data_IF_801561773041
#
_entry.id   IF_801561773041
#
_cell.length_a   1.000
_cell.length_b   1.000
_cell.length_c   1.000
_cell.angle_alpha   90.00
_cell.angle_beta   90.00
_cell.angle_gamma   90.00
#
_symmetry.space_group_name_H-M   'P 1'
#
loop_
_entity.id
_entity.type
_entity.pdbx_description
1 polymer ?
#
# COMPACT_ATOMS: atom_id res chain seq x y z
N UNK A 1 6.98 0.63 -21.42
CA UNK A 1 7.00 0.37 -19.99
C UNK A 1 5.71 0.82 -18.74
N UNK A 2 5.72 0.06 -17.42
CA UNK A 2 4.40 0.48 -17.29
C UNK A 2 3.81 2.11 -17.26
N UNK A 3 2.73 2.61 -17.57
CA UNK A 3 1.98 3.62 -17.18
C UNK A 3 1.93 4.01 -15.49
N UNK A 4 1.57 3.19 -14.78
CA UNK A 4 1.17 3.04 -13.33
C UNK A 4 1.66 2.19 -12.56
N UNK A 5 2.57 2.64 -11.29
CA UNK A 5 3.36 1.95 -10.56
C UNK A 5 2.57 1.92 -9.54
N UNK A 6 2.11 0.80 -9.08
CA UNK A 6 1.70 0.46 -7.39
C UNK A 6 2.81 0.13 -6.52
N UNK A 7 3.07 1.27 -5.10
CA UNK A 7 4.29 0.05 -4.56
C UNK A 7 4.16 0.50 -2.78
N UNK A 8 4.66 -0.15 -1.83
CA UNK A 8 4.50 0.28 -0.51
C UNK A 8 5.98 0.43 -0.14
N UNK A 9 6.40 1.28 1.01
CA UNK A 9 7.83 0.69 1.60
C UNK A 9 8.11 -0.62 2.09
N UNK A 10 9.16 -0.65 2.87
CA UNK A 10 9.18 -2.15 2.88
C UNK A 10 8.67 -3.09 3.84
N UNK A 11 8.65 -2.61 4.50
CA UNK A 11 8.15 -2.86 6.00
C UNK A 11 6.37 -3.00 6.06
N UNK A 12 6.06 -2.58 4.54
CA UNK A 12 4.48 -2.52 4.42
C UNK A 12 4.65 -3.52 3.16
N UNK A 13 5.56 -3.88 2.83
CA UNK A 13 5.60 -4.85 1.60
C UNK A 13 6.05 -6.04 2.08
N UNK A 14 6.84 -6.60 2.37
CA UNK A 14 7.43 -7.82 3.05
C UNK A 14 6.32 -8.61 3.78
N UNK A 15 6.32 -9.90 3.14
CA UNK A 15 5.83 -11.19 4.02
C UNK A 15 6.21 -11.65 4.91
N UNK A 16 6.98 -11.32 5.65
CA UNK A 16 7.84 -11.53 7.30
C UNK A 16 8.00 -13.15 7.29
N UNK A 17 8.41 -13.61 6.42
CA UNK A 17 8.90 -14.99 6.21
C UNK A 17 6.93 -16.19 6.45
N UNK A 18 6.33 -15.25 6.25
CA UNK A 18 4.54 -15.97 6.86
C UNK A 18 4.37 -15.90 7.82
N UNK A 19 5.01 -14.93 8.76
CA UNK A 19 5.03 -14.49 9.96
C UNK A 19 4.66 -13.57 10.61
N UNK A 20 3.31 -13.03 10.22
CA UNK A 20 3.13 -11.23 10.42
C UNK A 20 2.86 -10.87 11.92
N UNK A 21 3.45 -11.48 12.70
CA UNK A 21 3.45 -10.81 13.78
C UNK A 21 5.37 -10.33 14.35
N UNK A 22 6.11 -10.94 12.90
CA UNK A 22 7.39 -10.00 12.67
C UNK A 22 7.18 -8.58 12.45
N UNK A 23 6.29 -8.18 11.57
CA UNK A 23 5.93 -7.07 11.90
C UNK A 23 6.10 -6.20 12.66
N UNK A 24 5.38 -6.28 13.85
CA UNK A 24 5.85 -5.46 14.91
C UNK A 24 7.60 -5.11 15.75
N UNK A 25 8.49 -6.01 14.78
CA UNK A 25 10.14 -5.38 14.64
C UNK A 25 9.94 -4.85 14.35
N UNK A 26 9.15 -4.05 13.21
CA UNK A 26 9.84 -3.21 12.88
C UNK A 26 9.24 -1.50 13.55
N UNK A 27 8.31 -1.69 13.70
CA UNK A 27 7.57 -0.79 14.45
C UNK A 27 8.78 -0.26 15.82
N UNK A 28 9.71 -0.84 16.59
CA UNK A 28 11.08 -0.23 17.39
C UNK A 28 11.73 0.58 16.44
N UNK A 29 12.36 1.52 17.13
CA UNK A 29 12.97 2.29 16.89
C UNK A 29 14.82 1.82 16.11
N UNK A 30 14.73 2.08 15.10
CA UNK A 30 15.66 1.45 14.15
C UNK A 30 17.47 0.90 14.90
N UNK A 31 17.63 2.10 15.70
CA UNK A 31 18.90 2.46 16.74
C UNK A 31 19.08 1.41 17.20
N UNK A 32 17.71 0.46 17.78
CA UNK A 32 17.44 -0.83 18.68
C UNK A 32 17.25 -2.48 17.38
N UNK A 33 17.42 -2.14 16.21
CA UNK A 33 17.01 -3.41 15.24
C UNK A 33 17.92 -3.38 14.76
N UNK A 34 19.26 -4.48 14.78
CA UNK A 34 20.38 -4.54 14.05
C UNK A 34 19.86 -5.06 12.59
N UNK A 35 21.12 -3.99 11.25
CA UNK A 35 20.21 -4.19 10.08
C UNK A 35 20.02 -5.30 9.35
N UNK A 36 21.15 -6.32 10.18
CA UNK A 36 21.23 -7.66 9.24
C UNK A 36 19.67 -8.27 9.73
N UNK A 37 19.12 -8.22 11.14
CA UNK A 37 17.67 -8.95 11.77
C UNK A 37 16.45 -8.07 11.13
N UNK A 38 16.71 -6.76 10.54
CA UNK A 38 15.59 -5.98 9.78
C UNK A 38 15.63 -6.74 8.78
N UNK A 39 16.55 -6.82 7.52
CA UNK A 39 16.17 -6.94 6.25
C UNK A 39 16.39 -8.54 6.16
N UNK A 40 16.79 -9.35 6.94
CA UNK A 40 16.63 -10.76 6.13
C UNK A 40 15.78 -11.74 7.61
N UNK A 41 15.50 -11.14 8.90
CA UNK A 41 14.61 -11.49 8.87
C UNK A 41 13.04 -10.81 9.16
N UNK A 42 13.15 -9.15 9.80
CA UNK A 42 11.74 -9.00 9.46
C UNK A 42 11.46 -8.40 8.36
N UNK A 43 11.91 -8.50 7.31
CA UNK A 43 11.85 -7.55 5.84
C UNK A 43 12.23 -8.52 4.87
N UNK A 44 11.85 -9.40 4.95
CA UNK A 44 12.85 -10.69 3.43
C UNK A 44 12.74 -10.07 1.84
N UNK A 45 12.86 -9.89 1.23
CA UNK A 45 12.86 -9.44 -0.32
C UNK A 45 11.41 -10.03 -0.80
N UNK A 46 10.95 -9.34 -1.31
CA UNK A 46 9.84 -10.07 -2.30
C UNK A 46 10.18 -10.63 -3.41
N UNK A 47 9.77 -11.98 -3.80
CA UNK A 47 10.10 -12.63 -5.01
C UNK A 47 9.40 -11.83 -6.34
N UNK A 48 10.22 -11.66 -7.30
CA UNK A 48 8.81 -10.84 -8.48
C UNK A 48 9.37 -11.82 -10.11
N UNK A 49 8.45 -11.57 -11.01
CA UNK A 49 8.51 -11.94 -12.21
C UNK A 49 8.65 -11.22 -13.46
N UNK A 50 10.10 -10.58 -13.71
CA UNK A 50 10.45 -9.44 -14.19
C UNK A 50 10.37 -8.58 -13.62
N UNK A 51 9.76 -7.56 -13.22
CA UNK A 51 9.63 -6.33 -12.68
C UNK A 51 7.91 -6.20 -11.49
N UNK A 52 7.59 -7.19 -11.90
CA UNK A 52 5.78 -7.42 -11.16
C UNK A 52 6.59 -8.43 -9.90
N UNK A 53 5.33 -8.20 -8.67
CA UNK A 53 5.65 -8.49 -7.70
C UNK A 53 4.79 -10.01 -7.79
N UNK A 54 5.20 -11.01 -7.20
CA UNK A 54 4.84 -12.66 -6.60
C UNK A 54 3.54 -12.64 -6.20
N UNK A 55 3.38 -11.63 -4.86
CA UNK A 55 2.71 -11.22 -4.03
C UNK A 55 2.83 -9.88 -3.39
N UNK A 56 1.38 -9.15 -3.38
CA UNK A 56 1.69 -7.97 -2.67
C UNK A 56 0.62 -7.63 -1.54
N UNK A 57 0.91 -6.61 -0.69
CA UNK A 57 -0.53 -6.13 0.28
C UNK A 57 -1.65 -6.12 -0.48
N UNK A 58 -2.40 -6.86 0.58
CA UNK A 58 -4.07 -7.10 0.39
C UNK A 58 -4.60 -5.86 -0.09
N UNK A 59 -4.54 -4.31 0.15
CA UNK A 59 -4.89 -3.04 -0.52
C UNK A 59 -4.18 -2.94 -1.46
N UNK A 60 -3.27 -3.57 -1.90
CA UNK A 60 -2.36 -2.41 -3.60
C UNK A 60 -3.32 -3.54 -4.49
N UNK A 61 -3.61 -5.46 -3.93
CA UNK A 61 -4.09 -6.05 -5.05
C UNK A 61 -5.38 -5.17 -5.18
N UNK A 62 -6.21 -5.38 -4.36
CA UNK A 62 -7.70 -4.60 -4.72
C UNK A 62 -7.49 -3.04 -5.82
N UNK A 63 -6.29 -2.32 -5.28
CA UNK A 63 -6.36 -1.28 -5.94
C UNK A 63 -6.03 -1.79 -7.27
N UNK A 64 -5.06 -2.53 -8.16
CA UNK A 64 -4.83 -3.43 -9.06
C UNK A 64 -6.36 -3.67 -9.66
N UNK A 65 -6.63 -4.63 -9.12
CA UNK A 65 -8.09 -4.99 -9.33
C UNK A 65 -9.05 -4.22 -10.04
N UNK A 66 -9.08 -3.17 -9.18
CA UNK A 66 -10.11 -1.88 -9.67
C UNK A 66 -9.64 -1.20 -10.46
N UNK A 67 -8.38 -0.90 -11.07
CA UNK A 67 -7.98 -0.57 -12.36
C UNK A 67 -8.05 -0.96 -13.66
N UNK A 68 -8.26 -2.25 -13.19
CA UNK A 68 -8.25 -3.60 -14.28
C UNK A 68 -9.93 -3.48 -14.56
N UNK A 69 -10.85 -3.62 -13.67
CA UNK A 69 -11.95 -3.74 -13.80
C UNK A 69 -12.56 -1.91 -14.08
N UNK A 70 -12.18 -1.63 -14.12
CA UNK A 70 -12.24 0.45 -14.56
C UNK A 70 -11.81 0.42 -16.18
N UNK A 71 -10.71 -0.78 -16.55
CA UNK A 71 -10.70 -0.53 -18.10
C UNK A 71 -9.24 -0.08 -18.30
N UNK A 72 -8.31 -0.33 -17.83
CA UNK A 72 -6.60 -0.50 -17.51
C UNK A 72 -6.43 -1.94 -18.08
N UNK A 73 -5.46 -1.65 -18.76
CA UNK A 73 -4.50 -2.63 -19.17
C UNK A 73 -3.86 -3.41 -18.14
N UNK A 74 -3.20 -4.32 -17.92
CA UNK A 74 -2.36 -5.33 -16.82
C UNK A 74 -0.98 -5.16 -17.17
N UNK A 75 -0.93 -4.69 -18.04
CA UNK A 75 0.71 -4.35 -18.91
C UNK A 75 1.22 -2.70 -18.36
N UNK A 76 -0.28 -1.75 -17.91
CA UNK A 76 -0.34 -0.32 -18.13
C UNK A 76 0.10 -0.51 -15.96
N UNK A 77 -0.35 -1.43 -15.78
CA UNK A 77 -0.45 -1.17 -14.20
C UNK A 77 0.55 -2.44 -13.28
N UNK A 78 1.07 -1.67 -12.71
CA UNK A 78 2.27 -3.02 -12.74
C UNK A 78 2.45 -2.91 -10.63
N UNK A 79 2.54 -3.99 -10.19
CA UNK A 79 3.01 -3.86 -8.55
C UNK A 79 4.24 -3.97 -8.60
N UNK A 80 5.19 -3.21 -7.77
CA UNK A 80 6.68 -3.25 -7.68
C UNK A 80 7.11 -3.43 -6.39
N UNK A 81 8.19 -4.27 -5.64
CA UNK A 81 8.17 -3.82 -4.63
C UNK A 81 8.94 -2.85 -4.10
N UNK A 82 9.81 -2.30 -3.50
CA UNK A 82 10.36 -0.93 -3.31
C UNK A 82 11.57 -0.76 -3.54
N UNK A 83 12.62 -2.07 -3.75
CA UNK A 83 13.84 -2.57 -4.25
C UNK A 83 13.93 -2.47 -5.60
N UNK A 84 12.72 -2.32 -5.83
CA UNK A 84 13.09 -2.57 -7.87
C UNK A 84 11.84 -0.98 -8.14
N UNK A 85 11.47 -0.09 -7.75
CA UNK A 85 11.02 1.13 -8.29
C UNK A 85 11.69 1.99 -9.31
N UNK A 86 13.45 1.85 -8.63
CA UNK A 86 14.37 2.49 -9.63
C UNK A 86 14.50 2.12 -11.29
N UNK A 87 14.41 0.57 -11.05
CA UNK A 87 14.14 -0.18 -12.53
C UNK A 87 12.97 -0.23 -13.11
N UNK A 88 12.04 0.22 -12.63
CA UNK A 88 10.32 0.28 -13.01
C UNK A 88 10.03 1.24 -13.81
N UNK A 89 10.44 2.29 -12.91
CA UNK A 89 10.25 4.14 -13.47
C UNK A 89 11.15 4.30 -14.63
N UNK A 90 10.61 4.86 -15.63
CA UNK A 90 10.79 5.59 -17.26
C UNK A 90 10.43 6.98 -17.00
N UNK A 91 10.61 6.90 -18.66
CA UNK A 91 9.34 8.39 -19.07
C UNK A 91 8.44 7.54 -19.83
N UNK A 92 7.55 6.58 -19.86
CA UNK A 92 6.41 6.08 -20.26
C UNK A 92 5.53 6.14 -18.41
N UNK A 93 6.29 6.07 -17.27
CA UNK A 93 5.79 5.85 -16.14
C UNK A 93 4.88 7.47 -15.93
N UNK A 94 3.58 8.11 -15.52
CA UNK A 94 2.75 8.87 -15.54
C UNK A 94 2.46 9.08 -13.86
N UNK A 95 2.23 7.90 -13.60
CA UNK A 95 1.80 7.65 -12.13
C UNK A 95 2.30 6.92 -11.38
N UNK A 96 2.90 6.87 -9.95
CA UNK A 96 3.18 6.30 -8.60
C UNK A 96 2.32 6.16 -7.27
N UNK A 97 1.19 5.23 -7.50
CA UNK A 97 0.98 5.03 -6.25
C UNK A 97 1.20 4.54 -5.09
N UNK A 98 1.51 4.66 -4.31
CA UNK A 98 2.26 4.45 -2.50
C UNK A 98 1.38 3.75 -1.83
N UNK A 99 1.22 2.78 -1.19
CA UNK A 99 0.26 3.07 -0.05
C UNK A 99 1.22 2.58 1.36
N UNK A 100 0.36 3.27 2.02
CA UNK A 100 1.30 3.60 3.71
C UNK A 100 0.52 3.03 4.37
N UNK A 101 1.33 2.43 5.83
CA UNK A 101 0.62 1.95 7.02
C UNK A 101 0.86 3.30 8.60
N UNK A 102 1.97 2.94 8.18
CA UNK A 102 2.97 3.99 9.25
C UNK A 102 3.68 4.96 9.06
N UNK A 103 3.75 5.68 8.23
CA UNK A 103 5.36 6.56 7.27
C UNK A 103 5.88 7.30 8.51
N UNK A 104 5.38 7.58 9.71
CA UNK A 104 5.79 8.21 10.68
C UNK A 104 6.38 8.01 11.86
N UNK A 105 5.47 6.61 12.31
CA UNK A 105 6.23 5.94 13.60
C UNK A 105 5.03 6.61 14.29
N UNK A 106 3.64 6.78 13.99
CA UNK A 106 2.47 7.34 15.13
C UNK A 106 1.73 6.52 15.37
N UNK A 107 1.25 5.26 14.32
CA UNK A 107 0.38 4.25 14.35
C UNK A 107 0.41 3.70 16.08
N UNK A 108 -0.65 3.01 16.97
CA UNK A 108 -0.59 3.26 18.39
C UNK A 108 0.79 1.78 18.76
N UNK A 109 0.67 1.50 17.82
CA UNK A 109 1.95 -0.02 18.09
C UNK A 109 3.52 0.66 18.44
N UNK A 110 3.85 1.74 17.37
CA UNK A 110 4.81 2.04 17.12
C UNK A 110 4.85 3.25 18.02
N UNK A 111 3.99 3.99 17.99
CA UNK A 111 4.47 5.08 18.86
C UNK A 111 4.51 4.96 20.14
N UNK A 112 3.62 3.35 20.74
CA UNK A 112 4.33 2.98 21.97
C UNK A 112 5.51 2.61 22.41
N UNK A 113 5.86 1.58 21.52
CA UNK A 113 7.11 0.82 21.08
C UNK A 113 8.11 2.15 21.57
N UNK A 114 8.20 2.86 20.66
CA UNK A 114 9.12 4.46 20.13
C UNK A 114 9.22 4.86 21.83
N UNK A 115 7.89 5.03 22.33
CA UNK A 115 7.86 5.98 23.93
C UNK A 115 8.57 5.24 24.73
N UNK A 116 8.75 3.57 25.02
CA UNK A 116 9.04 3.13 25.85
C UNK A 116 10.72 2.68 25.64
N UNK A 117 10.90 3.00 24.68
CA UNK A 117 12.14 2.70 24.04
C UNK A 117 13.03 3.92 24.35
N UNK A 118 12.99 5.12 24.81
CA UNK A 118 13.32 6.47 24.70
C UNK A 118 13.05 7.23 23.63
N UNK A 119 12.38 7.17 22.61
CA UNK A 119 12.67 8.03 21.61
C UNK A 119 12.92 7.00 20.04
N UNK A 120 12.99 7.91 19.19
CA UNK A 120 13.76 7.73 18.22
C UNK A 120 12.85 6.89 16.99
N UNK A 121 13.17 7.11 15.57
CA UNK A 121 13.01 6.43 14.61
C UNK A 121 12.46 5.30 13.98
N UNK A 122 11.69 5.03 13.85
CA UNK A 122 10.88 3.63 13.96
C UNK A 122 11.54 3.32 12.63
N UNK A 123 11.51 1.71 12.56
CA UNK A 123 12.01 0.75 11.00
C UNK A 123 10.99 1.29 9.99
N UNK A 124 9.25 1.15 10.60
CA UNK A 124 8.59 1.54 9.01
C UNK A 124 8.87 2.87 9.07
N UNK A 125 9.15 3.88 9.77
CA UNK A 125 9.46 5.39 9.33
C UNK A 125 10.59 5.93 8.52
N UNK A 126 11.40 5.43 8.81
CA UNK A 126 12.90 4.92 8.02
C UNK A 126 12.53 4.07 6.61
N UNK A 127 12.20 3.24 6.19
CA UNK A 127 12.00 2.20 4.87
C UNK A 127 10.97 3.45 4.53
N UNK A 128 10.00 4.09 4.86
CA UNK A 128 8.98 4.75 3.84
C UNK A 128 9.84 5.90 3.09
N UNK A 129 11.18 6.98 4.55
CA UNK A 129 12.03 7.71 4.10
C UNK A 129 12.69 7.49 2.94
N UNK A 130 13.35 6.01 2.97
CA UNK A 130 14.09 5.46 1.60
C UNK A 130 13.20 5.17 0.63
N UNK A 131 12.20 4.79 0.21
CA UNK A 131 11.32 4.87 -0.07
C UNK A 131 10.99 6.34 -0.91
N UNK A 132 11.12 7.19 0.00
CA UNK A 132 10.39 8.43 -0.66
C UNK A 132 11.36 9.71 -1.40
N UNK A 133 12.72 8.84 -0.98
CA UNK A 133 13.70 9.35 -1.35
C UNK A 133 14.31 8.93 -2.94
N UNK A 134 13.94 7.90 -2.88
CA UNK A 134 14.15 7.19 -4.57
C UNK A 134 12.76 8.22 -5.11
N UNK A 135 11.69 7.56 -4.80
CA UNK A 135 10.16 8.27 -5.70
C UNK A 135 10.93 9.93 -6.13
N UNK A 136 11.35 10.44 -5.10
CA UNK A 136 11.37 12.07 -5.37
C UNK A 136 12.33 12.44 -6.42
N UNK A 137 13.77 11.80 -6.31
CA UNK A 137 14.75 11.81 -7.39
C UNK A 137 14.31 11.27 -8.73
N UNK A 138 13.24 9.97 -8.90
CA UNK A 138 12.89 9.45 -10.33
C UNK A 138 11.81 10.67 -10.81
N UNK A 139 11.21 11.31 -9.32
CA UNK A 139 10.06 12.29 -9.95
C UNK A 139 10.80 13.36 -10.62
N UNK A 140 11.84 14.13 -10.03
CA UNK A 140 12.50 15.09 -11.19
C UNK A 140 12.69 14.99 -12.06
N UNK A 141 13.33 13.50 -12.38
CA UNK A 141 14.01 12.98 -13.44
C UNK A 141 12.78 13.16 -14.85
N UNK A 142 11.86 12.52 -14.35
CA UNK A 142 11.00 11.42 -15.17
C UNK A 142 9.39 12.29 -15.29
N UNK A 143 8.95 13.65 -14.17
CA UNK A 143 7.89 14.13 -14.04
C UNK A 143 6.44 13.43 -13.77
N UNK A 144 6.58 12.32 -13.29
CA UNK A 144 5.49 11.43 -12.73
C UNK A 144 4.54 12.00 -11.69
N UNK A 145 3.37 11.62 -11.81
CA UNK A 145 2.54 12.02 -10.46
C UNK A 145 2.56 10.88 -9.26
N UNK A 146 2.67 11.66 -7.97
CA UNK A 146 2.89 10.86 -6.56
C UNK A 146 1.90 10.75 -6.38
N UNK A 147 0.83 9.67 -6.23
CA UNK A 147 -0.66 9.45 -4.84
C UNK A 147 -0.20 8.60 -3.54
N UNK A 148 0.28 9.22 -2.99
CA UNK A 148 -0.34 8.71 -1.42
C UNK A 148 -1.41 8.18 -0.84
N UNK A 149 -1.73 6.71 -0.62
CA UNK A 149 -3.10 6.68 0.35
C UNK A 149 -2.82 4.96 1.35
N UNK A 150 -3.71 4.79 1.64
CA UNK A 150 -3.77 3.67 2.79
C UNK A 150 -3.96 4.31 4.28
N UNK A 151 -4.36 3.35 5.24
CA UNK A 151 -4.14 3.76 6.57
C UNK A 151 -3.52 4.66 7.45
N UNK A 152 -2.05 5.33 6.47
CA UNK A 152 -1.46 5.70 7.78
C UNK A 152 -1.49 7.71 7.01
N UNK A 153 -1.90 7.71 5.79
CA UNK A 153 -1.50 8.81 5.38
C UNK A 153 -2.01 10.02 6.05
N UNK A 154 -3.00 9.87 7.06
CA UNK A 154 -2.93 11.20 7.65
C UNK A 154 -2.14 11.63 8.33
N UNK A 155 -0.70 10.67 8.75
CA UNK A 155 0.46 11.21 9.42
C UNK A 155 1.17 12.14 8.37
N UNK A 156 0.67 12.29 6.99
CA UNK A 156 1.62 12.95 5.98
C UNK A 156 1.01 14.50 5.70
N UNK A 157 0.07 14.22 6.45
CA UNK A 157 -0.71 15.79 6.13
C UNK A 157 -0.19 16.95 6.97
N UNK A 158 0.85 17.68 5.67
CA UNK A 158 1.59 19.00 5.96
C UNK A 158 2.71 18.54 5.89
N UNK A 159 3.33 17.28 5.02
CA UNK A 159 4.40 16.96 4.73
C UNK A 159 4.90 16.53 3.10
N UNK A 160 3.72 17.01 2.28
CA UNK A 160 3.37 16.60 0.90
C UNK A 160 4.51 17.27 0.03
N UNK A 161 4.35 18.56 0.31
CA UNK A 161 5.64 19.23 -0.19
C UNK A 161 7.16 18.44 0.19
N UNK A 162 7.52 18.15 0.85
CA UNK A 162 8.85 17.39 1.63
C UNK A 162 8.94 15.71 1.55
N UNK A 163 8.09 15.20 0.92
CA UNK A 163 7.82 13.70 -0.12
C UNK A 163 7.37 13.71 -1.34
N UNK A 164 7.31 15.02 -1.83
CA UNK A 164 7.39 15.19 -3.20
C UNK A 164 5.40 14.78 -3.91
N UNK A 165 4.94 15.05 -2.50
CA UNK A 165 3.43 14.21 -2.96
C UNK A 165 2.17 15.28 -3.89
N UNK A 166 1.99 14.43 -4.83
CA UNK A 166 0.46 15.63 -5.47
C UNK A 166 -0.15 15.28 -4.92
N UNK A 167 -1.10 13.84 -4.76
CA UNK A 167 -2.32 13.62 -4.08
C UNK A 167 -2.17 12.87 -2.90
N UNK A 168 -2.58 13.13 -1.76
CA UNK A 168 -3.61 12.31 -0.65
C UNK A 168 -4.34 12.21 -0.95
N UNK A 169 -4.65 10.36 -0.93
CA UNK A 169 -6.13 9.84 -0.92
C UNK A 169 -6.46 9.20 0.26
N UNK A 170 -7.72 9.70 0.86
CA UNK A 170 -8.25 8.69 2.01
C UNK A 170 -9.63 7.94 1.48
N UNK A 171 -9.51 7.53 2.41
CA UNK A 171 -10.86 6.45 2.67
C UNK A 171 -10.71 4.80 1.30
N UNK A 172 -11.55 4.40 0.82
CA UNK A 172 -11.73 3.20 0.05
C UNK A 172 -11.57 4.02 -1.67
N UNK A 173 -10.45 3.32 -2.21
CA UNK A 173 -10.07 3.29 -3.38
C UNK A 173 -10.68 3.15 -4.90
N UNK A 174 -11.74 1.66 -4.57
CA UNK A 174 -12.34 0.91 -6.13
C UNK A 174 -12.70 1.54 -6.57
N UNK A 175 -13.43 2.61 -6.25
CA UNK A 175 -14.32 3.37 -7.20
C UNK A 175 -13.53 5.16 -7.50
N UNK A 176 -13.43 5.47 -6.50
CA UNK A 176 -12.75 6.89 -6.97
C UNK A 176 -11.35 7.37 -7.22
N UNK A 177 -10.46 6.07 -7.00
CA UNK A 177 -9.11 5.87 -7.03
C UNK A 177 -9.08 5.86 -8.78
N UNK A 178 -9.27 4.70 -9.09
CA UNK A 178 -9.55 4.92 -11.36
C UNK A 178 -9.87 6.20 -11.53
N UNK A 179 -11.19 6.83 -11.28
CA UNK A 179 -11.68 8.38 -11.67
C UNK A 179 -10.26 9.32 -11.53
N UNK A 180 -9.59 8.92 -10.45
CA UNK A 180 -8.78 9.97 -10.38
C UNK A 180 -7.35 9.92 -11.41
N UNK A 181 -7.27 8.56 -11.34
CA UNK A 181 -6.01 8.18 -12.22
C UNK A 181 -6.30 8.36 -13.81
N UNK A 182 -7.99 8.14 -14.19
CA UNK A 182 -8.59 8.71 -15.47
C UNK A 182 -7.90 9.81 -15.60
N UNK A 183 -8.22 10.67 -14.74
CA UNK A 183 -8.25 12.81 -15.11
C UNK A 183 -7.07 12.88 -14.64
N UNK A 184 -5.93 12.64 -14.42
CA UNK A 184 -4.47 12.30 -14.16
C UNK A 184 -3.75 12.33 -15.20
N UNK A 185 -3.76 10.68 -15.94
CA UNK A 185 -3.39 10.88 -17.44
C UNK A 185 -4.14 11.49 -18.71
N UNK A 186 -5.35 12.09 -18.40
CA UNK A 186 -5.86 12.76 -19.61
C UNK A 186 -5.09 14.29 -19.12
N UNK A 187 -4.68 14.56 -18.13
CA UNK A 187 -3.85 15.79 -18.13
C UNK A 187 -5.14 16.79 -16.92
N UNK A 188 -6.05 16.41 -16.79
CA UNK A 188 -7.32 17.05 -16.21
C UNK A 188 -6.58 16.98 -14.35
N UNK A 189 -7.12 18.57 -13.71
CA UNK A 189 -6.59 18.76 -12.50
C UNK A 189 -6.85 17.82 -11.79
N UNK A 190 -6.11 17.16 -10.75
CA UNK A 190 -6.87 16.55 -9.29
C UNK A 190 -6.97 17.13 -8.19
N UNK A 191 -7.77 17.36 -7.18
CA UNK A 191 -7.11 18.26 -5.94
C UNK A 191 -6.24 17.33 -5.26
N UNK A 192 -5.41 17.92 -4.46
CA UNK A 192 -4.35 17.48 -3.92
C UNK A 192 -5.02 16.76 -2.81
N UNK A 193 -5.73 16.35 -2.03
CA UNK A 193 -7.14 15.75 -0.95
C UNK A 193 -7.90 15.10 -1.76
N UNK A 194 -8.37 13.38 -2.17
CA UNK A 194 -8.74 13.15 -2.54
C UNK A 194 -9.57 12.18 -1.78
N UNK A 195 -10.86 12.43 -1.18
CA UNK A 195 -11.81 11.20 -0.42
C UNK A 195 -12.34 10.55 -1.21
N UNK A 196 -11.99 8.86 -1.17
CA UNK A 196 -12.83 8.18 -1.78
C UNK A 196 -14.05 7.41 -0.85
N UNK A 197 -14.58 7.23 -1.21
CA UNK A 197 -16.51 6.64 -0.93
C UNK A 197 -16.19 5.55 -0.31
N UNK A 198 -17.40 5.25 0.30
CA UNK A 198 -18.13 3.57 0.62
C UNK A 198 -18.28 2.80 -0.35
N UNK A 199 -17.40 1.79 -1.05
CA UNK A 199 -17.70 1.23 -2.19
C UNK A 199 -18.32 0.03 -1.97
N UNK A 200 -19.81 -0.10 -2.50
CA UNK A 200 -20.56 -1.42 -2.10
C UNK A 200 -19.96 -2.48 -2.46
N UNK A 201 -20.25 -3.72 -1.99
CA UNK A 201 -20.20 -5.45 -1.77
C UNK A 201 -19.40 -5.19 -3.21
N UNK A 202 -20.54 -5.18 -4.49
CA UNK A 202 -20.55 -5.80 -5.92
C UNK A 202 -19.67 -4.82 -6.80
N UNK A 203 -18.94 -3.98 -6.39
CA UNK A 203 -18.03 -2.83 -6.92
C UNK A 203 -16.67 -3.26 -6.36
N UNK A 204 -16.46 -4.21 -4.85
CA UNK A 204 -15.08 -4.64 -5.00
C UNK A 204 -14.99 -5.74 -5.49
N UNK A 205 -13.68 -5.68 -6.44
CA UNK A 205 -13.35 -6.75 -7.83
C UNK A 205 -12.50 -7.52 -6.82
N UNK A 206 -12.68 -9.11 -7.27
CA UNK A 206 -11.82 -9.93 -6.56
C UNK A 206 -10.15 -9.91 -6.88
N UNK A 207 -9.23 -10.05 -6.15
CA UNK A 207 -7.66 -9.90 -6.63
C UNK A 207 -7.63 -10.66 -7.71
N UNK A 208 -6.51 -10.07 -8.41
CA UNK A 208 -6.12 -10.49 -9.70
C UNK A 208 -4.19 -10.99 -9.38
N UNK A 209 -3.42 -10.59 -8.25
CA UNK A 209 -2.17 -10.51 -7.60
C UNK A 209 -2.46 -11.24 -6.11
N UNK A 210 -1.57 -12.09 -5.84
CA UNK A 210 -2.13 -13.04 -4.71
C UNK A 210 -1.22 -11.74 -3.66
N UNK A 211 -2.07 -11.96 -2.40
CA UNK A 211 -1.81 -11.41 -1.45
C UNK A 211 -1.07 -11.91 -0.48
N UNK A 212 -0.22 -11.21 -0.10
CA UNK A 212 1.02 -11.31 0.81
C UNK A 212 0.31 -11.96 2.22
N UNK A 213 1.01 -13.67 2.72
CA UNK A 213 0.24 -13.94 3.76
C UNK A 213 -1.16 -14.54 3.38
N UNK A 214 -1.82 -14.52 2.00
CA UNK A 214 -2.80 -15.13 2.05
C UNK A 214 -4.25 -13.98 2.90
N UNK A 215 -4.17 -13.04 3.06
CA UNK A 215 -4.58 -12.24 3.56
C UNK A 215 -6.35 -12.40 2.57
N UNK A 216 -7.06 -12.25 2.99
CA UNK A 216 -8.60 -12.38 2.66
C UNK A 216 -9.62 -11.51 3.46
N UNK A 217 -9.99 -10.38 2.53
CA UNK A 217 -11.22 -9.81 3.46
C UNK A 217 -12.55 -10.16 4.01
N UNK A 218 -12.96 -10.55 5.25
CA UNK A 218 -14.08 -10.75 4.92
C UNK A 218 -15.78 -10.05 5.89
N UNK A 219 -14.09 -8.93 5.79
CA UNK A 219 -15.46 -7.96 6.66
C UNK A 219 -14.56 -6.23 6.17
N UNK A 220 -15.26 -5.39 6.31
CA UNK A 220 -15.16 -4.23 5.92
C UNK A 220 -15.63 -3.20 6.82
N UNK A 221 -14.78 -1.96 7.20
CA UNK A 221 -15.39 -1.12 8.13
C UNK A 221 -15.82 -2.01 9.44
N UNK A 222 -16.42 -0.75 10.92
CA UNK A 222 -16.74 -1.04 12.44
C UNK A 222 -17.50 -0.59 12.32
N UNK A 223 -18.78 -1.55 13.13
CA UNK A 223 -20.21 -0.93 13.98
C UNK A 223 -19.85 0.11 14.85
N UNK A 224 -18.92 -0.04 15.91
CA UNK A 224 -18.57 0.33 16.88
C UNK A 224 -18.81 2.46 17.01
N UNK A 225 -18.12 3.01 15.87
CA UNK A 225 -18.61 3.80 15.30
C UNK A 225 -17.82 4.95 16.49
N UNK A 226 -16.66 4.43 16.98
CA UNK A 226 -15.56 5.43 17.77
C UNK A 226 -15.85 6.84 17.36
N UNK A 227 -15.57 7.37 18.02
CA UNK A 227 -15.67 9.25 17.51
C UNK A 227 -14.49 9.73 17.06
N UNK A 228 -13.91 8.80 17.75
CA UNK A 228 -12.04 8.95 17.17
C UNK A 228 -11.78 8.77 15.97
N UNK A 229 -12.42 7.74 15.14
CA UNK A 229 -12.00 6.85 14.26
C UNK A 229 -12.59 7.67 12.94
N UNK A 230 -11.83 7.28 11.60
CA UNK A 230 -12.08 7.94 10.25
C UNK A 230 -13.72 7.33 9.91
N UNK A 231 -14.77 7.97 9.08
CA UNK A 231 -15.79 8.28 9.36
C UNK A 231 -16.29 6.74 8.05
N UNK A 232 -15.61 7.04 6.75
CA UNK A 232 -15.21 5.64 6.30
C UNK A 232 -15.32 4.30 6.41
N UNK A 233 -14.68 4.22 8.01
CA UNK A 233 -14.72 3.15 8.50
C UNK A 233 -16.13 2.69 9.61
N UNK A 234 -17.09 3.68 9.51
CA UNK A 234 -18.41 2.86 9.71
C UNK A 234 -18.92 1.90 9.05
N UNK A 235 -19.07 2.10 7.66
CA UNK A 235 -19.52 1.32 6.65
C UNK A 235 -19.60 -0.09 7.30
N UNK A 236 -19.92 -0.79 7.98
CA UNK A 236 -20.13 -1.93 8.27
C UNK A 236 -20.32 -3.15 7.10
N UNK A 237 -19.90 -3.85 6.71
CA UNK A 237 -20.50 -4.80 5.72
C UNK A 237 -19.69 -6.63 5.67
N UNK A 238 -20.26 -7.42 5.70
CA UNK A 238 -19.85 -9.07 5.49
C UNK A 238 -19.48 -8.91 3.85
N UNK A 239 -18.28 -9.62 3.74
CA UNK A 239 -18.20 -10.25 2.15
C UNK A 239 -19.13 -11.54 2.25
N UNK A 240 -19.69 -11.66 0.86
CA UNK A 240 -20.48 -12.86 0.65
C UNK A 240 -19.07 -14.34 0.96
N UNK A 241 -19.46 -15.76 1.03
CA UNK A 241 -18.52 -16.69 1.42
C UNK A 241 -18.39 -17.10 0.13
N UNK A 242 -19.01 -16.62 -0.78
CA UNK A 242 -18.34 -17.11 -1.95
C UNK A 242 -17.67 -16.30 -2.82
N UNK A 243 -17.34 -15.20 -2.62
CA UNK A 243 -16.41 -14.02 -2.62
C UNK A 243 -15.02 -14.41 -1.97
N UNK A 244 -15.59 -15.17 -0.76
CA UNK A 244 -14.39 -15.36 0.11
C UNK A 244 -13.46 -16.16 0.00
N UNK A 245 -14.42 -17.81 -0.52
CA UNK A 245 -13.40 -18.75 -0.90
C UNK A 245 -12.64 -18.68 -2.22
N UNK A 246 -13.76 -17.37 -3.31
CA UNK A 246 -12.83 -17.92 -4.24
C UNK A 246 -11.45 -16.80 -4.24
N UNK A 247 -11.02 -15.74 -3.50
CA UNK A 247 -9.86 -15.28 -2.89
C UNK A 247 -9.21 -16.10 -2.31
N UNK A 248 -9.21 -17.35 -1.51
CA UNK A 248 -8.85 -17.94 -0.95
C UNK A 248 -8.20 -19.48 -1.83
N UNK A 249 -9.35 -19.58 -2.89
CA UNK A 249 -8.66 -20.36 -3.73
C UNK A 249 -7.59 -19.54 -4.46
N UNK A 250 -8.08 -18.70 -4.40
CA UNK A 250 -6.97 -18.01 -5.47
C UNK A 250 -5.71 -17.96 -5.23
N UNK A 251 -5.40 -17.39 -4.12
CA UNK A 251 -3.84 -17.49 -2.84
C UNK A 251 -3.32 -19.10 -3.42
N UNK A 252 -3.92 -19.75 -2.98
CA UNK A 252 -3.52 -21.01 -2.54
C UNK A 252 -3.14 -21.89 -4.04
N UNK A 253 -3.84 -21.56 -5.52
CA UNK A 253 -3.67 -21.99 -6.82
C UNK A 253 -2.62 -20.93 -7.32
N UNK A 254 -1.83 -19.67 -6.63
CA UNK A 254 -0.59 -18.82 -6.51
C UNK A 254 0.77 -19.52 -5.79
N UNK A 255 0.36 -20.19 -4.97
CA UNK A 255 1.45 -21.19 -4.41
C UNK A 255 1.86 -19.86 -2.79
N UNK A 256 1.02 -19.42 -2.60
CA UNK A 256 0.27 -18.97 -0.98
C UNK A 256 -0.12 -20.01 0.03
N UNK A 257 0.68 -20.65 0.74
CA UNK A 257 0.39 -21.85 1.77
C UNK A 257 -0.02 -21.40 3.02
N UNK A 258 0.20 -19.97 3.35
CA UNK A 258 -0.92 -19.66 4.58
C UNK A 258 -2.51 -18.72 4.18
N UNK A 259 -2.81 -18.69 5.12
CA UNK A 259 -4.18 -18.02 4.72
C UNK A 259 -4.81 -17.13 5.92
N UNK A 260 -5.02 -16.13 6.19
CA UNK A 260 -5.34 -15.03 7.09
C UNK A 260 -5.71 -14.01 7.05
#
# INVERSE_FOLDING_TARGET
MAKIILTADRAVFTDYHGADLFGFGLCLPYRLVPELVQYHILSPKVPTRGLRAKYAPYAICKVEASLIAAGFSRDDVVIVPPRMVAKAIDGDTEIVAIHVLDPKGLAPVTWTLKALAGGGKSCTELEFEKLMNVVRSLKEKYGFKVIVGGPGNWQLRGYEYKYGIDVLFDGEAELTFPISVKKLLNGEEVPRSVKGEPTPLDKIPLIITPSRNGLVQITRGCPRKCHFCNPTMWHFRSFPLDIITQEIEFNLKNGIENIS
#
